data_IF_635766169041
#
_entry.id   IF_635766169041
#
_cell.length_a   1.000
_cell.length_b   1.000
_cell.length_c   1.000
_cell.angle_alpha   90.00
_cell.angle_beta   90.00
_cell.angle_gamma   90.00
#
_symmetry.space_group_name_H-M   'P 1'
#
loop_
_entity.id
_entity.type
_entity.pdbx_description
1 polymer ?
#
# COMPACT_ATOMS: atom_id res chain seq x y z
N UNK A 1 5.65 24.39 1.21
CA UNK A 1 4.83 23.23 0.58
C UNK A 1 3.98 23.15 0.94
N UNK A 2 2.83 23.12 0.01
CA UNK A 2 1.53 23.36 0.42
C UNK A 2 0.69 21.14 0.56
N UNK A 3 0.44 21.46 1.90
CA UNK A 3 -0.31 20.14 2.36
C UNK A 3 -1.88 19.86 2.05
N UNK A 4 -2.00 18.92 1.58
CA UNK A 4 -3.33 18.37 1.42
C UNK A 4 -3.79 18.90 -0.05
N UNK A 5 -3.39 19.64 -0.83
CA UNK A 5 -3.93 20.49 -1.91
C UNK A 5 -5.62 19.13 -2.60
N UNK A 6 -5.87 19.73 -2.76
CA UNK A 6 -7.63 19.16 -2.88
C UNK A 6 -7.39 18.01 -4.61
N UNK A 7 -7.04 18.33 -5.30
CA UNK A 7 -6.82 17.84 -6.27
C UNK A 7 -5.86 16.69 -6.36
N UNK A 8 -4.39 16.93 -5.93
CA UNK A 8 -3.69 16.25 -5.42
C UNK A 8 -3.93 15.16 -5.08
N UNK A 9 -4.92 15.26 -3.50
CA UNK A 9 -5.55 14.34 -3.07
C UNK A 9 -6.49 13.51 -2.91
N UNK A 10 -7.42 13.72 -4.00
CA UNK A 10 -8.49 13.05 -4.96
C UNK A 10 -7.84 11.90 -5.47
N UNK A 11 -6.16 12.44 -6.54
CA UNK A 11 -5.91 11.66 -7.27
C UNK A 11 -5.09 10.59 -6.82
N UNK A 12 -4.14 10.98 -5.49
CA UNK A 12 -4.07 9.81 -4.40
C UNK A 12 -4.61 9.02 -3.76
N UNK A 13 -5.77 9.56 -3.76
CA UNK A 13 -6.90 8.51 -3.47
C UNK A 13 -7.43 7.42 -4.50
N UNK A 14 -7.59 7.96 -5.35
CA UNK A 14 -7.67 6.98 -6.83
C UNK A 14 -7.12 6.13 -6.91
N UNK A 15 -6.10 6.18 -6.73
CA UNK A 15 -4.53 5.88 -7.10
C UNK A 15 -4.76 4.59 -6.15
N UNK A 16 -4.69 4.93 -4.20
CA UNK A 16 -5.15 3.82 -3.56
C UNK A 16 -6.08 3.09 -3.45
N UNK A 17 -7.52 3.59 -3.98
CA UNK A 17 -8.45 2.74 -3.97
C UNK A 17 -8.74 1.80 -5.13
N UNK A 18 -7.56 2.15 -5.89
CA UNK A 18 -7.52 0.99 -7.18
C UNK A 18 -6.48 0.51 -6.92
N UNK A 19 -5.58 0.53 -6.05
CA UNK A 19 -4.59 -0.36 -5.15
C UNK A 19 -5.08 -0.99 -4.41
N UNK A 20 -6.36 -1.02 -3.44
CA UNK A 20 -6.79 -1.70 -2.91
C UNK A 20 -7.62 -2.63 -3.39
N UNK A 21 -8.71 -2.48 -4.17
CA UNK A 21 -8.99 -3.41 -4.79
C UNK A 21 -8.65 -4.59 -5.81
N UNK A 22 -6.65 -3.81 -6.14
CA UNK A 22 -6.19 -4.58 -7.12
C UNK A 22 -5.84 -6.03 -6.10
N UNK A 23 -5.41 -5.80 -4.40
CA UNK A 23 -4.74 -6.05 -3.46
C UNK A 23 -5.63 -7.64 -3.56
N UNK A 24 -6.87 -7.30 -2.58
CA UNK A 24 -8.18 -8.17 -2.55
C UNK A 24 -8.80 -9.13 -3.58
N UNK A 25 -8.34 -8.33 -4.55
CA UNK A 25 -8.88 -9.76 -5.95
C UNK A 25 -7.75 -10.27 -6.66
N UNK A 26 -6.73 -9.43 -5.69
CA UNK A 26 -5.20 -10.67 -6.54
C UNK A 26 -4.86 -9.87 -7.79
N UNK A 27 -4.95 -9.04 -8.08
CA UNK A 27 -4.79 -8.46 -9.71
C UNK A 27 -3.36 -8.17 -9.60
N UNK A 28 -2.65 -8.54 -9.77
CA UNK A 28 -0.66 -8.96 -10.20
C UNK A 28 -0.66 -7.70 -11.08
N UNK A 29 -1.46 -7.70 -11.85
CA UNK A 29 -1.20 -6.90 -13.05
C UNK A 29 -0.64 -5.43 -12.67
N UNK A 30 -2.22 -4.99 -12.02
CA UNK A 30 -2.43 -3.41 -11.36
C UNK A 30 -1.05 -3.48 -9.92
N UNK A 31 -1.35 -4.50 -9.21
CA UNK A 31 -0.45 -4.71 -8.53
C UNK A 31 1.15 -4.47 -8.61
N UNK A 32 1.65 -4.63 -9.91
CA UNK A 32 3.00 -4.56 -10.42
C UNK A 32 2.97 -3.29 -11.30
N UNK A 33 1.84 -2.17 -12.15
CA UNK A 33 1.56 -1.23 -12.30
C UNK A 33 1.74 -0.10 -11.32
N UNK A 34 1.40 -0.01 -10.17
CA UNK A 34 1.18 0.40 -9.51
C UNK A 34 2.62 0.64 -8.44
N UNK A 35 3.58 -0.15 -8.59
CA UNK A 35 4.93 -0.06 -7.92
C UNK A 35 5.77 0.63 -8.77
N UNK A 36 6.67 1.34 -8.12
CA UNK A 36 7.53 2.10 -9.18
C UNK A 36 8.80 0.87 -9.40
N UNK A 37 8.91 0.73 -10.82
CA UNK A 37 9.95 0.18 -11.63
C UNK A 37 10.67 0.75 -11.46
N UNK A 38 11.94 0.53 -10.22
CA UNK A 38 12.97 0.97 -9.80
C UNK A 38 13.63 0.17 -8.66
N UNK A 39 14.81 -0.22 -8.80
CA UNK A 39 16.14 -1.07 -8.24
C UNK A 39 15.75 -0.27 -6.66
N UNK A 40 15.60 0.68 -6.40
CA UNK A 40 15.26 1.30 -5.26
C UNK A 40 14.62 1.39 -4.51
N UNK A 41 13.21 0.96 -5.47
CA UNK A 41 11.77 0.58 -4.85
C UNK A 41 11.58 -0.68 -3.65
N UNK A 42 11.14 -0.46 -2.55
CA UNK A 42 11.33 -1.80 -1.37
C UNK A 42 9.93 -2.19 -0.82
N UNK A 43 10.01 -2.83 0.32
CA UNK A 43 8.87 -3.50 0.66
C UNK A 43 9.15 -4.17 1.43
N UNK A 44 8.76 -3.80 2.84
CA UNK A 44 8.76 -4.78 4.00
C UNK A 44 7.41 -5.46 4.33
N UNK A 45 7.36 -6.53 3.70
CA UNK A 45 5.90 -7.58 4.10
C UNK A 45 5.62 -8.20 5.66
N UNK A 46 4.70 -8.60 5.79
CA UNK A 46 4.36 -9.31 7.26
C UNK A 46 5.70 -10.18 7.28
N UNK A 47 6.26 -11.16 6.72
CA UNK A 47 7.09 -12.27 6.65
C UNK A 47 8.35 -11.98 5.58
N UNK A 48 8.65 -11.06 5.17
CA UNK A 48 9.57 -10.60 3.13
C UNK A 48 10.19 -9.78 3.46
N UNK A 49 11.24 -9.63 3.33
CA UNK A 49 11.29 -8.00 2.99
C UNK A 49 12.00 -8.10 1.78
N UNK A 50 11.86 -7.15 0.71
CA UNK A 50 12.16 -7.21 -0.67
C UNK A 50 12.45 -5.82 -1.24
N UNK A 51 13.82 -6.09 -1.54
CA UNK A 51 14.58 -4.69 -1.99
C UNK A 51 14.81 -4.55 -3.91
N UNK A 52 13.93 -3.57 -4.65
CA UNK A 52 14.00 -3.79 -6.10
C UNK A 52 12.38 -4.46 -6.58
N UNK A 53 12.20 -3.64 -7.64
CA UNK A 53 10.96 -3.96 -8.11
C UNK A 53 10.85 -5.47 -8.48
N UNK A 54 11.92 -6.09 -8.90
CA UNK A 54 12.03 -7.26 -9.07
C UNK A 54 11.60 -8.20 -8.52
N UNK A 55 12.38 -8.19 -7.31
CA UNK A 55 11.84 -8.68 -6.28
C UNK A 55 10.50 -8.99 -5.39
N UNK A 56 10.03 -7.91 -5.73
CA UNK A 56 8.30 -7.82 -5.32
C UNK A 56 7.50 -7.99 -6.66
N UNK A 57 7.87 -7.81 -7.28
CA UNK A 57 7.04 -9.16 -8.41
C UNK A 57 7.22 -10.43 -8.71
N UNK A 58 8.56 -10.95 -8.56
CA UNK A 58 8.56 -12.04 -8.41
C UNK A 58 7.87 -12.47 -6.94
N UNK A 59 7.70 -11.73 -5.85
CA UNK A 59 7.54 -12.32 -4.64
C UNK A 59 5.37 -12.64 -5.21
N UNK A 60 4.92 -11.41 -5.76
CA UNK A 60 3.39 -11.23 -6.10
C UNK A 60 3.08 -12.82 -7.06
N UNK A 61 4.30 -12.53 -8.12
CA UNK A 61 3.78 -14.08 -9.02
C UNK A 61 3.34 -15.48 -8.28
N UNK A 62 4.16 -15.01 -6.74
CA UNK A 62 4.30 -17.22 -6.04
C UNK A 62 3.25 -16.79 -5.18
N UNK A 63 2.59 -15.68 -5.07
CA UNK A 63 1.86 -15.60 -3.55
C UNK A 63 0.19 -16.43 -4.32
N UNK A 64 -0.07 -16.94 -2.77
CA UNK A 64 -1.45 -17.11 -2.65
C UNK A 64 -2.16 -15.89 -2.81
N UNK A 65 -3.71 -16.81 -3.48
CA UNK A 65 -4.79 -15.52 -3.01
C UNK A 65 -5.60 -15.78 -2.05
N UNK A 66 -5.43 -16.88 -0.94
CA UNK A 66 -5.98 -17.03 0.03
C UNK A 66 -5.70 -16.43 1.28
N UNK A 67 -6.83 -16.09 2.06
CA UNK A 67 -7.09 -15.31 2.95
C UNK A 67 -6.57 -13.66 2.22
N UNK A 68 -6.73 -12.84 1.39
CA UNK A 68 -6.18 -11.78 0.80
C UNK A 68 -7.35 -10.65 1.69
N UNK A 69 -8.50 -10.95 1.20
CA UNK A 69 -9.99 -10.00 1.78
C UNK A 69 -9.86 -9.58 3.27
N UNK A 70 -10.09 -8.13 2.94
CA UNK A 70 -9.57 -7.57 4.91
C UNK A 70 -10.82 -6.75 4.49
N UNK A 71 -10.92 -5.35 5.68
CA UNK A 71 -11.17 -4.42 5.80
C UNK A 71 -10.30 -3.41 6.29
N UNK A 72 -10.40 -2.24 5.94
CA UNK A 72 -9.82 -1.10 5.94
C UNK A 72 -10.22 -0.41 7.00
N UNK A 73 -9.54 -0.04 7.70
CA UNK A 73 -10.00 1.41 9.00
C UNK A 73 -9.10 2.52 9.39
N UNK A 74 -9.19 3.52 9.93
CA UNK A 74 -8.66 4.86 9.74
C UNK A 74 -7.88 5.43 9.21
N UNK A 75 -8.25 5.02 7.66
CA UNK A 75 -7.46 5.10 6.95
C UNK A 75 -7.33 6.93 6.55
N UNK A 76 -5.73 6.99 6.45
CA UNK A 76 -5.10 8.70 6.32
C UNK A 76 -4.30 8.39 5.04
N UNK A 77 -4.63 9.56 3.96
CA UNK A 77 -3.70 10.12 3.54
C UNK A 77 -3.66 11.32 3.16
N UNK A 78 -2.12 11.97 3.49
CA UNK A 78 -1.63 13.20 3.31
C UNK A 78 -0.80 13.36 2.11
N UNK A 79 -1.17 14.24 1.22
CA UNK A 79 0.02 14.97 0.15
C UNK A 79 0.91 15.75 0.48
N UNK A 80 1.77 15.94 0.03
CA UNK A 80 3.29 16.72 0.41
C UNK A 80 3.43 17.71 -1.15
N UNK A 81 3.08 18.87 -1.87
CA UNK A 81 3.07 19.67 -3.00
C UNK A 81 2.86 18.22 -3.98
N UNK A 82 2.84 18.45 -4.81
CA UNK A 82 2.35 18.01 -6.19
C UNK A 82 2.41 16.45 -6.48
N UNK A 83 3.57 16.08 -6.11
CA UNK A 83 4.28 14.82 -6.53
C UNK A 83 4.71 14.05 -5.33
N UNK A 84 3.98 14.00 -4.28
CA UNK A 84 4.29 13.66 -3.08
C UNK A 84 3.75 13.05 -2.09
N UNK A 85 2.90 11.59 -1.63
CA UNK A 85 2.07 11.74 -0.72
C UNK A 85 2.18 10.56 0.42
N UNK A 86 1.69 10.19 1.71
CA UNK A 86 1.85 9.18 2.19
C UNK A 86 0.55 8.75 2.45
N UNK A 87 0.02 7.07 2.17
CA UNK A 87 -0.94 6.24 2.09
C UNK A 87 -1.25 5.26 3.77
N UNK A 88 -1.59 5.60 4.76
CA UNK A 88 -1.31 4.77 5.57
C UNK A 88 -3.31 4.68 6.45
N UNK A 89 -3.20 2.90 6.45
CA UNK A 89 -4.44 2.70 6.70
C UNK A 89 -4.07 1.29 7.67
N UNK A 90 -5.51 1.17 8.69
CA UNK A 90 -5.69 -0.26 9.36
C UNK A 90 -5.94 -1.27 8.76
N UNK A 91 -5.62 -2.46 8.59
CA UNK A 91 -6.37 -3.35 8.43
C UNK A 91 -7.21 -4.61 9.53
N UNK A 92 -8.16 -5.55 9.25
CA UNK A 92 -8.64 -6.29 9.57
C UNK A 92 -8.88 -7.48 8.77
N UNK A 93 -8.98 -9.05 9.18
CA UNK A 93 -8.91 -10.20 8.71
C UNK A 93 -9.90 -10.70 9.74
N UNK A 94 -10.85 -11.67 8.92
CA UNK A 94 -11.63 -12.61 10.20
C UNK A 94 -10.54 -13.87 9.94
N UNK A 95 -9.34 -14.02 9.42
CA UNK A 95 -8.79 -15.50 9.42
C UNK A 95 -7.72 -14.82 11.09
N UNK A 96 -7.88 -13.68 11.31
CA UNK A 96 -6.49 -12.98 12.14
C UNK A 96 -7.54 -12.66 13.39
N UNK A 97 -8.15 -13.05 14.54
CA UNK A 97 -9.32 -12.30 15.10
C UNK A 97 -7.93 -12.00 16.22
N UNK A 98 -8.50 -10.72 16.78
CA UNK A 98 -7.49 -9.54 18.01
C UNK A 98 -6.08 -9.22 17.58
N UNK A 99 -6.01 -9.12 16.12
CA UNK A 99 -4.64 -8.47 15.63
C UNK A 99 -5.20 -7.10 14.67
N UNK A 100 -4.22 -6.48 14.66
CA UNK A 100 -4.78 -5.32 14.05
C UNK A 100 -3.14 -5.08 12.73
N UNK A 101 -4.00 -5.30 11.44
CA UNK A 101 -2.70 -4.83 10.38
C UNK A 101 -2.68 -3.24 10.41
N UNK A 102 -0.92 -2.93 9.88
CA UNK A 102 -0.83 -1.70 9.40
C UNK A 102 -0.40 -1.79 8.15
N UNK A 103 -0.90 -0.50 7.21
CA UNK A 103 -0.24 -0.45 6.03
C UNK A 103 0.25 0.60 5.77
N UNK A 104 1.45 0.99 5.39
CA UNK A 104 2.17 2.58 5.39
C UNK A 104 2.74 2.34 3.97
N UNK A 105 2.39 3.75 2.94
CA UNK A 105 3.25 3.37 1.66
C UNK A 105 3.24 4.89 1.55
N UNK A 106 4.48 5.44 0.52
CA UNK A 106 5.18 6.32 0.24
C UNK A 106 4.58 6.58 -1.18
N UNK A 107 4.24 7.05 -1.73
CA UNK A 107 3.65 7.33 -3.38
C UNK A 107 4.61 8.96 -4.12
N UNK A 108 4.75 8.40 -5.06
CA UNK A 108 5.10 9.66 -5.64
C UNK A 108 4.85 10.03 -6.87
N UNK A 109 4.22 11.02 -7.89
CA UNK A 109 4.02 10.96 -8.96
C UNK A 109 5.35 11.36 -10.42
N UNK A 110 5.05 10.41 -10.85
CA UNK A 110 6.27 10.28 -12.27
C UNK A 110 4.78 10.04 -13.68
N UNK A 111 5.90 10.43 -14.65
CA UNK A 111 5.11 10.66 -15.78
C UNK A 111 4.24 9.84 -16.39
N UNK A 112 3.98 8.44 -16.08
CA UNK A 112 3.26 7.65 -15.82
C UNK A 112 1.86 7.60 -14.93
N UNK A 113 1.90 8.71 -14.33
CA UNK A 113 1.44 8.57 -12.48
C UNK A 113 1.62 8.32 -11.51
N UNK A 114 0.85 7.74 -10.68
CA UNK A 114 1.26 7.92 -9.17
C UNK A 114 2.00 6.35 -9.07
N UNK A 115 3.40 6.13 -8.15
CA UNK A 115 3.80 5.07 -8.10
C UNK A 115 4.24 4.82 -6.25
N UNK A 116 3.81 4.08 -5.88
CA UNK A 116 4.68 3.50 -4.66
C UNK A 116 6.17 3.19 -4.93
N UNK A 117 6.79 3.67 -3.90
CA UNK A 117 8.19 3.75 -3.83
C UNK A 117 8.63 2.91 -2.73
N UNK A 118 7.63 3.16 -2.05
CA UNK A 118 7.89 2.36 -0.67
C UNK A 118 7.06 1.91 0.07
N UNK A 119 6.84 0.57 0.41
CA UNK A 119 5.84 0.38 1.50
C UNK A 119 6.47 -0.56 2.80
N UNK A 120 5.41 -0.33 3.27
CA UNK A 120 5.46 -1.11 5.17
C UNK A 120 4.24 -1.92 5.51
N UNK A 121 4.06 -3.43 5.35
CA UNK A 121 2.98 -4.08 5.56
C UNK A 121 3.68 -4.72 7.34
N UNK A 122 2.59 -4.51 8.19
CA UNK A 122 2.20 -5.44 9.57
C UNK A 122 1.77 -5.83 10.33
N UNK A 123 1.38 -6.48 11.36
CA UNK A 123 0.34 -7.20 12.48
C UNK A 123 1.25 -7.14 13.55
N UNK A 124 0.10 -6.49 14.28
CA UNK A 124 -0.07 -6.63 16.00
C UNK A 124 -0.58 -7.12 16.85
N UNK A 125 -0.66 -7.12 17.95
CA UNK A 125 -1.94 -7.78 18.74
C UNK A 125 -2.72 -5.92 18.80
N UNK A 126 -3.75 -6.22 18.99
CA UNK A 126 -4.75 -4.82 18.59
C UNK A 126 -5.00 -4.63 20.20
N UNK A 127 -4.37 -2.98 20.07
CA UNK A 127 -4.43 -2.47 21.31
C UNK A 127 -5.82 -2.29 21.86
N UNK A 128 -5.79 -2.76 23.16
CA UNK A 128 -7.45 -2.40 24.12
C UNK A 128 -7.17 -0.77 23.61
N UNK A 129 -8.24 -0.23 24.36
CA UNK A 129 -8.82 1.23 23.90
C UNK A 129 -8.33 1.32 25.72
N UNK A 130 -7.27 2.35 25.56
CA UNK A 130 -7.17 2.65 27.23
C UNK A 130 -8.15 4.08 27.51
#
# INVERSE_FOLDING_TARGET
MDIDLPDVLAEVKAAFDRYEQALISNDVAVLGELFRNDPRTLRYGIGENLYGYAAISGFRAGRSPVGLNRRTAKTVITSYGRDAAVASTLFYRDTMPGRVGRQMQTWVRFPEGWRVVAAHVSIIDEPKET
#
